data_IF_890170895311
#
_entry.id   IF_890170895311
#
_cell.length_a   1.000
_cell.length_b   1.000
_cell.length_c   1.000
_cell.angle_alpha   90.00
_cell.angle_beta   90.00
_cell.angle_gamma   90.00
#
_symmetry.space_group_name_H-M   'P 1'
#
loop_
_entity.id
_entity.type
_entity.pdbx_description
1 polymer ?
#
# COMPACT_ATOMS: atom_id res chain seq x y z
N UNK A 1 5.87 -50.83 -18.58
CA UNK A 1 5.10 -49.75 -17.69
C UNK A 1 5.43 -48.64 -17.55
N UNK A 2 5.12 -47.51 -18.40
CA UNK A 2 5.26 -46.19 -18.39
C UNK A 2 4.44 -45.42 -17.54
N UNK A 3 4.66 -44.52 -16.18
CA UNK A 3 3.87 -43.67 -15.87
C UNK A 3 4.41 -42.31 -16.78
N UNK A 4 3.02 -42.17 -16.89
CA UNK A 4 2.57 -40.63 -18.26
C UNK A 4 3.11 -39.78 -17.49
N UNK A 5 3.64 -38.50 -17.69
CA UNK A 5 4.19 -37.28 -17.41
C UNK A 5 3.21 -36.41 -17.94
N UNK A 6 1.85 -36.03 -17.32
CA UNK A 6 0.90 -35.17 -17.86
C UNK A 6 2.05 -33.70 -17.91
N UNK A 7 1.77 -33.48 -19.13
CA UNK A 7 2.35 -32.23 -19.92
C UNK A 7 1.38 -31.19 -19.24
N UNK A 8 1.94 -29.91 -18.58
CA UNK A 8 1.67 -28.56 -18.31
C UNK A 8 1.53 -28.07 -19.89
N UNK A 9 0.11 -27.42 -19.94
CA UNK A 9 -0.46 -26.95 -20.95
C UNK A 9 0.91 -25.61 -21.60
N UNK A 10 1.45 -25.40 -22.85
CA UNK A 10 2.14 -24.04 -22.67
C UNK A 10 1.68 -22.82 -22.31
N UNK A 11 2.22 -21.80 -21.72
CA UNK A 11 1.17 -20.80 -21.98
C UNK A 11 1.28 -20.10 -23.58
N UNK A 12 0.01 -19.68 -24.00
CA UNK A 12 -0.24 -19.02 -25.22
C UNK A 12 1.02 -17.48 -25.13
N UNK A 13 1.10 -17.90 -26.59
CA UNK A 13 2.34 -17.21 -27.55
C UNK A 13 2.36 -15.64 -27.24
N UNK A 14 3.20 -14.58 -26.77
CA UNK A 14 2.42 -13.38 -26.91
C UNK A 14 1.42 -12.75 -27.61
N UNK A 15 1.96 -13.47 -28.75
CA UNK A 15 0.78 -13.03 -30.09
C UNK A 15 -0.67 -13.14 -30.14
N UNK A 16 -0.73 -14.69 -29.60
CA UNK A 16 -2.20 -14.81 -29.04
C UNK A 16 -2.83 -14.05 -28.04
N UNK A 17 -2.08 -14.04 -26.83
CA UNK A 17 -2.62 -13.21 -25.80
C UNK A 17 -3.41 -12.14 -26.57
N UNK A 18 -1.90 -11.19 -27.30
CA UNK A 18 -2.63 -9.62 -27.78
C UNK A 18 -3.68 -9.56 -28.81
N UNK A 19 -4.06 -10.79 -29.53
CA UNK A 19 -5.23 -10.95 -30.40
C UNK A 19 -6.47 -11.39 -29.43
N UNK A 20 -6.38 -12.32 -28.47
CA UNK A 20 -7.61 -12.70 -27.81
C UNK A 20 -8.09 -11.50 -26.88
N UNK A 21 -7.13 -10.33 -26.43
CA UNK A 21 -7.48 -9.01 -25.65
C UNK A 21 -7.93 -8.02 -26.49
N UNK A 22 -7.64 -8.14 -27.81
CA UNK A 22 -7.81 -7.14 -28.64
C UNK A 22 -9.30 -6.91 -29.21
N UNK A 23 -9.71 -8.58 -29.46
CA UNK A 23 -10.87 -9.12 -29.97
C UNK A 23 -12.21 -8.91 -28.82
N UNK A 24 -11.64 -9.27 -27.37
CA UNK A 24 -12.56 -9.11 -26.52
C UNK A 24 -12.77 -7.62 -26.32
N UNK A 25 -11.59 -6.51 -26.73
CA UNK A 25 -11.82 -4.91 -26.82
C UNK A 25 -13.12 -4.53 -27.54
N UNK A 26 -13.14 -5.04 -28.90
CA UNK A 26 -13.98 -4.69 -29.64
C UNK A 26 -15.08 -5.04 -29.32
N UNK A 27 -15.79 -6.19 -28.92
CA UNK A 27 -16.68 -6.99 -29.04
C UNK A 27 -17.50 -6.36 -27.25
N UNK A 28 -16.74 -5.57 -26.46
CA UNK A 28 -16.95 -4.98 -25.61
C UNK A 28 -17.57 -3.80 -25.40
N UNK A 29 -17.08 -2.72 -26.34
CA UNK A 29 -17.33 -1.35 -27.24
C UNK A 29 -18.39 -1.30 -27.80
N UNK A 30 -19.01 -2.83 -28.13
CA UNK A 30 -20.24 -2.89 -28.97
C UNK A 30 -21.50 -3.22 -28.19
N UNK A 31 -21.42 -3.34 -27.10
CA UNK A 31 -22.35 -3.93 -26.16
C UNK A 31 -22.82 -3.03 -25.28
N UNK A 32 -22.09 -2.03 -24.78
CA UNK A 32 -22.25 -0.95 -23.41
C UNK A 32 -22.76 0.13 -23.83
N UNK A 33 -23.60 0.51 -24.76
CA UNK A 33 -24.05 1.56 -25.42
C UNK A 33 -25.19 1.65 -24.64
N UNK A 34 -25.66 0.74 -23.81
CA UNK A 34 -27.23 0.65 -23.47
C UNK A 34 -27.23 0.15 -22.10
N UNK A 35 -26.81 1.24 -21.10
CA UNK A 35 -27.71 0.83 -19.66
C UNK A 35 -26.71 2.11 -18.65
N UNK A 36 -27.41 3.13 -18.73
CA UNK A 36 -27.07 4.11 -17.68
C UNK A 36 -27.11 3.46 -15.81
N UNK A 37 -26.08 3.10 -15.82
CA UNK A 37 -25.86 3.37 -13.99
C UNK A 37 -25.20 4.53 -13.57
N UNK A 38 -25.98 5.40 -12.68
CA UNK A 38 -25.75 6.66 -12.27
C UNK A 38 -23.72 6.74 -12.74
N UNK A 39 -23.14 7.84 -13.16
CA UNK A 39 -21.96 7.78 -12.76
C UNK A 39 -21.66 8.83 -11.52
N UNK A 40 -20.63 7.73 -10.93
CA UNK A 40 -20.33 8.36 -9.12
C UNK A 40 -19.41 9.67 -9.55
N UNK A 41 -19.86 10.75 -9.33
CA UNK A 41 -18.88 11.75 -9.74
C UNK A 41 -17.92 11.89 -8.57
N UNK A 42 -16.70 11.65 -9.25
CA UNK A 42 -15.38 11.60 -8.50
C UNK A 42 -15.25 12.95 -7.29
N UNK A 43 -14.62 12.46 -6.22
CA UNK A 43 -14.71 13.72 -5.18
C UNK A 43 -13.51 14.28 -5.86
N UNK A 44 -13.97 15.73 -5.65
CA UNK A 44 -13.32 16.72 -5.73
C UNK A 44 -11.71 16.55 -5.69
N UNK A 45 -10.28 16.82 -6.17
CA UNK A 45 -8.71 16.66 -5.74
C UNK A 45 -8.67 17.95 -4.64
N UNK A 46 -8.45 17.90 -3.78
CA UNK A 46 -7.88 18.92 -2.59
C UNK A 46 -6.56 19.54 -2.90
N UNK A 47 -6.37 20.53 -2.85
CA UNK A 47 -5.07 21.52 -2.98
C UNK A 47 -4.89 22.27 -1.71
N UNK A 48 -3.34 22.29 -1.34
CA UNK A 48 -3.21 23.26 -0.47
C UNK A 48 -1.99 24.17 -0.59
N UNK A 49 -1.89 25.38 -0.50
CA UNK A 49 -0.98 26.51 -0.41
C UNK A 49 -0.11 26.13 0.24
N UNK A 50 1.74 25.62 -0.32
CA UNK A 50 2.69 25.70 0.74
C UNK A 50 3.05 26.68 1.39
N UNK A 51 4.40 26.56 2.17
CA UNK A 51 4.91 27.87 2.70
C UNK A 51 4.95 28.38 1.53
N UNK A 52 6.20 28.16 0.12
CA UNK A 52 6.78 28.55 -0.61
C UNK A 52 5.80 28.99 -1.95
N UNK A 53 4.25 29.40 -1.53
CA UNK A 53 3.23 30.10 -2.01
C UNK A 53 2.64 28.83 -3.17
N UNK A 54 3.43 28.03 -3.61
CA UNK A 54 2.68 26.94 -4.69
C UNK A 54 2.08 25.71 -4.12
N UNK A 55 0.83 25.48 -4.70
CA UNK A 55 -0.18 24.41 -4.60
C UNK A 55 0.58 23.26 -4.85
N UNK A 56 -0.19 22.57 -3.78
CA UNK A 56 0.35 21.21 -3.77
C UNK A 56 -0.55 20.10 -3.15
N UNK A 57 -0.98 18.80 -3.95
CA UNK A 57 -1.92 18.03 -3.71
C UNK A 57 -1.73 18.10 -1.98
N UNK A 58 -3.02 18.12 -0.99
CA UNK A 58 -3.36 17.47 0.33
C UNK A 58 -2.96 16.55 0.87
N UNK A 59 -2.08 16.51 1.89
CA UNK A 59 -1.66 15.07 2.15
C UNK A 59 -2.38 13.92 2.73
N UNK A 60 -4.12 14.93 2.90
CA UNK A 60 -5.05 13.70 3.84
C UNK A 60 -5.75 13.94 2.37
N UNK A 61 -5.27 13.71 0.97
CA UNK A 61 -6.04 13.34 0.29
C UNK A 61 -5.70 11.65 -0.65
N UNK A 62 -4.58 11.42 -0.05
CA UNK A 62 -4.15 10.17 -0.61
C UNK A 62 -3.02 9.49 0.15
N UNK A 63 -3.46 8.25 0.15
CA UNK A 63 -2.19 6.94 0.70
C UNK A 63 -0.88 6.85 -0.25
N UNK A 64 0.17 6.74 1.02
CA UNK A 64 1.34 7.14 0.38
C UNK A 64 2.58 5.85 0.62
N UNK A 65 2.82 5.51 -0.32
CA UNK A 65 3.99 4.27 0.09
C UNK A 65 5.02 4.72 0.19
N UNK A 66 5.58 5.67 1.26
CA UNK A 66 7.07 6.19 1.98
C UNK A 66 7.49 5.99 3.14
N UNK A 67 7.59 4.31 2.87
CA UNK A 67 8.49 3.78 4.36
C UNK A 67 9.57 4.48 4.29
N UNK A 68 10.61 5.01 5.19
CA UNK A 68 11.36 5.36 5.19
C UNK A 68 12.86 4.23 5.01
N UNK A 69 13.66 4.05 4.73
CA UNK A 69 14.65 2.71 4.20
C UNK A 69 15.92 2.84 5.68
N UNK A 70 15.62 3.89 6.46
CA UNK A 70 16.54 3.72 7.47
C UNK A 70 15.57 3.55 8.62
N UNK A 71 14.39 2.85 8.99
CA UNK A 71 13.49 2.18 9.41
C UNK A 71 13.81 0.80 9.56
N UNK A 72 13.83 0.01 8.13
CA UNK A 72 14.97 -1.13 8.35
C UNK A 72 15.92 -2.09 9.05
N UNK A 73 16.82 -0.30 9.46
CA UNK A 73 18.03 -0.63 10.31
C UNK A 73 17.74 -0.43 12.20
N UNK A 74 16.20 0.00 12.10
CA UNK A 74 16.04 -0.10 13.96
C UNK A 74 16.06 -1.43 14.84
N UNK A 75 16.00 -2.36 14.05
CA UNK A 75 16.43 -3.94 14.92
C UNK A 75 18.51 -3.82 14.69
N UNK A 76 19.03 -3.03 14.08
CA UNK A 76 20.45 -3.30 14.14
C UNK A 76 20.73 -2.09 15.42
N UNK A 77 20.55 -0.86 15.46
CA UNK A 77 19.75 -0.11 16.73
C UNK A 77 19.79 -0.62 17.84
N UNK A 78 18.81 -1.36 17.92
CA UNK A 78 18.30 -2.17 19.41
C UNK A 78 19.29 -3.25 19.87
N UNK A 79 20.04 -3.84 18.46
CA UNK A 79 21.68 -4.56 18.87
C UNK A 79 22.79 -3.61 19.33
N UNK A 80 22.22 -2.22 19.29
CA UNK A 80 23.60 -1.60 19.28
C UNK A 80 24.11 -1.33 20.63
N UNK A 81 23.27 -1.98 21.59
CA UNK A 81 23.54 -1.61 23.20
C UNK A 81 24.39 -3.78 23.75
N UNK A 82 25.21 -4.25 22.76
CA UNK A 82 25.85 -5.30 22.96
C UNK A 82 27.08 -4.85 23.85
N UNK A 83 27.76 -3.72 23.75
CA UNK A 83 28.84 -3.70 24.24
C UNK A 83 28.37 -3.72 25.55
N UNK A 84 27.24 -2.38 25.86
CA UNK A 84 26.79 -2.30 27.19
C UNK A 84 26.34 -3.55 28.51
N UNK A 85 25.97 -4.35 27.26
CA UNK A 85 25.33 -5.67 28.28
C UNK A 85 26.28 -6.89 28.13
N UNK A 86 27.43 -7.12 27.49
CA UNK A 86 27.92 -7.59 26.88
C UNK A 86 29.38 -7.61 28.55
N UNK A 87 30.04 -6.42 28.38
CA UNK A 87 31.16 -5.41 29.02
C UNK A 87 30.85 -5.19 30.24
N UNK A 88 29.66 -5.74 31.31
CA UNK A 88 29.45 -5.26 32.32
C UNK A 88 30.47 -4.77 33.54
N UNK A 89 31.71 -4.86 33.49
CA UNK A 89 32.52 -4.93 34.26
C UNK A 89 32.69 -3.39 34.78
N UNK A 90 32.79 -3.15 36.04
CA UNK A 90 33.55 -1.88 36.44
C UNK A 90 34.71 -1.92 37.19
N UNK A 91 35.78 -0.45 36.35
CA UNK A 91 35.22 0.05 35.35
C UNK A 91 35.50 -0.72 33.93
N UNK A 92 34.52 -0.28 33.24
CA UNK A 92 34.34 -0.37 31.73
C UNK A 92 35.85 -0.53 31.03
N UNK A 93 36.36 -1.72 30.14
CA UNK A 93 37.65 -1.94 29.45
C UNK A 93 37.06 -0.76 28.32
N UNK A 94 38.33 0.29 27.72
CA UNK A 94 38.27 1.37 27.00
C UNK A 94 37.58 0.94 25.56
N UNK A 95 37.77 -0.20 24.97
CA UNK A 95 37.60 -0.63 23.83
C UNK A 95 35.97 -1.14 23.86
N UNK A 96 35.56 -1.33 24.91
CA UNK A 96 33.81 -1.63 25.25
C UNK A 96 33.23 -0.03 25.44
N UNK A 97 34.20 0.77 25.62
CA UNK A 97 33.47 2.06 26.07
C UNK A 97 33.31 2.61 24.53
N UNK A 98 34.05 2.62 23.54
CA UNK A 98 34.15 3.06 21.99
C UNK A 98 33.35 2.75 21.18
N UNK A 99 32.85 0.97 21.40
CA UNK A 99 31.68 0.19 20.87
C UNK A 99 30.58 0.97 21.62
N UNK A 100 30.61 1.08 22.73
CA UNK A 100 29.02 1.57 23.82
C UNK A 100 28.87 3.23 22.89
N UNK A 101 29.61 3.80 22.98
CA UNK A 101 29.11 4.96 22.47
C UNK A 101 28.98 5.29 20.86
N UNK A 102 29.57 4.38 20.08
CA UNK A 102 29.15 4.05 18.71
C UNK A 102 27.83 3.87 19.06
N UNK A 103 27.56 2.57 19.52
CA UNK A 103 25.84 1.85 19.63
C UNK A 103 24.66 2.94 19.97
N UNK A 104 25.09 3.60 20.96
CA UNK A 104 24.38 4.81 21.67
C UNK A 104 24.17 5.72 21.03
N UNK A 105 25.25 6.00 20.35
CA UNK A 105 25.09 7.65 18.76
C UNK A 105 24.21 6.98 18.01
N UNK A 106 24.51 5.81 17.44
CA UNK A 106 23.67 5.12 16.52
C UNK A 106 22.21 4.74 16.75
N UNK A 107 22.23 4.75 17.83
CA UNK A 107 20.69 4.12 17.89
C UNK A 107 19.94 5.80 18.66
N UNK A 108 20.52 6.89 19.38
CA UNK A 108 20.20 8.19 18.92
C UNK A 108 19.51 8.73 17.83
N UNK A 109 20.88 8.64 16.91
CA UNK A 109 20.64 9.02 15.49
C UNK A 109 19.10 8.33 14.36
N UNK A 110 19.14 7.05 14.76
CA UNK A 110 18.25 6.50 13.65
C UNK A 110 16.89 6.52 14.49
N UNK A 111 16.62 6.91 15.71
CA UNK A 111 15.47 7.31 16.75
C UNK A 111 14.83 8.41 16.02
N UNK A 112 15.29 9.73 15.20
CA UNK A 112 14.92 10.48 14.69
C UNK A 112 14.40 10.41 13.30
N UNK A 113 14.90 9.39 12.68
CA UNK A 113 14.50 8.53 11.45
C UNK A 113 12.87 7.72 11.79
N UNK A 114 12.96 7.49 12.46
CA UNK A 114 11.91 6.22 13.55
C UNK A 114 10.44 7.57 14.05
N UNK A 115 10.95 8.75 14.24
CA UNK A 115 10.28 9.67 14.41
C UNK A 115 9.41 10.53 13.32
N UNK A 116 10.46 10.44 12.56
CA UNK A 116 10.03 11.15 11.35
C UNK A 116 9.37 10.26 10.48
N UNK A 117 9.68 8.96 10.37
CA UNK A 117 8.58 8.13 9.09
C UNK A 117 7.28 8.08 10.51
N UNK A 118 7.42 7.65 11.70
CA UNK A 118 5.85 7.98 12.56
C UNK A 118 5.25 8.48 12.51
N UNK A 119 5.70 10.02 11.88
CA UNK A 119 5.01 11.78 11.62
C UNK A 119 4.37 10.96 10.38
N UNK A 120 4.92 10.91 9.21
CA UNK A 120 4.80 10.43 7.66
C UNK A 120 3.50 9.19 8.25
N UNK A 121 3.44 8.00 8.46
CA UNK A 121 2.47 7.08 8.82
C UNK A 121 1.31 7.36 9.76
N UNK A 122 1.54 8.52 10.59
CA UNK A 122 0.37 9.37 11.09
C UNK A 122 -0.63 9.96 10.47
N UNK A 123 0.08 10.94 9.22
CA UNK A 123 -0.54 11.56 7.90
C UNK A 123 -1.46 9.96 7.15
N UNK A 124 -1.08 9.21 6.76
CA UNK A 124 -1.44 7.73 6.28
C UNK A 124 -3.13 7.18 7.05
N UNK A 125 -2.56 7.40 8.60
CA UNK A 125 -3.39 6.98 9.77
C UNK A 125 -4.76 7.93 9.46
N UNK A 126 -4.36 8.90 9.62
CA UNK A 126 -5.43 10.56 9.95
C UNK A 126 -5.92 10.14 8.69
N UNK A 127 -5.55 10.46 7.52
CA UNK A 127 -6.62 9.77 5.89
C UNK A 127 -7.45 9.16 6.04
N UNK A 128 -6.86 7.80 6.39
CA UNK A 128 -7.75 6.48 6.82
C UNK A 128 -8.40 6.36 7.66
N UNK A 129 -8.42 7.07 8.51
CA UNK A 129 -9.27 7.28 9.48
C UNK A 129 -10.44 8.49 8.82
N UNK A 130 -10.30 9.46 8.47
CA UNK A 130 -11.04 10.11 7.89
C UNK A 130 -12.17 9.47 6.58
N UNK A 131 -11.46 8.92 5.78
CA UNK A 131 -11.97 8.18 4.24
C UNK A 131 -12.94 6.69 5.60
N UNK A 132 -12.48 6.23 6.26
CA UNK A 132 -13.55 5.46 7.15
C UNK A 132 -14.85 6.06 7.74
N UNK A 133 -14.41 6.92 8.41
CA UNK A 133 -15.70 7.91 9.28
C UNK A 133 -16.59 8.13 7.76
N UNK A 134 -16.25 8.50 6.73
CA UNK A 134 -17.35 8.90 5.59
C UNK A 134 -18.04 7.78 4.98
N UNK A 135 -17.12 6.40 4.91
CA UNK A 135 -17.39 5.32 4.05
C UNK A 135 -18.35 4.95 5.13
N UNK A 136 -18.34 5.12 6.40
CA UNK A 136 -19.40 4.36 7.51
C UNK A 136 -20.75 5.33 7.97
N UNK A 137 -20.63 6.96 7.41
CA UNK A 137 -21.79 7.65 7.10
C UNK A 137 -22.64 7.02 6.10
N UNK A 138 -21.91 7.19 4.89
CA UNK A 138 -22.25 6.76 3.47
C UNK A 138 -23.38 5.57 3.64
N UNK A 139 -22.14 4.26 4.45
CA UNK A 139 -22.73 3.28 4.44
C UNK A 139 -24.62 3.21 4.91
N UNK A 140 -24.42 4.15 6.60
CA UNK A 140 -25.56 4.43 6.99
C UNK A 140 -26.84 4.54 6.34
N UNK A 141 -26.10 5.80 5.41
CA UNK A 141 -27.27 6.70 4.52
C UNK A 141 -28.24 5.37 3.42
N UNK A 142 -27.24 4.67 2.97
CA UNK A 142 -27.40 3.62 1.79
C UNK A 142 -28.73 2.55 2.41
N UNK A 143 -28.01 2.27 3.83
CA UNK A 143 -28.69 1.23 4.75
C UNK A 143 -30.26 2.17 5.14
N UNK A 144 -30.36 3.33 5.35
CA UNK A 144 -31.15 3.89 5.73
C UNK A 144 -32.37 3.80 4.46
N UNK A 145 -31.61 3.80 3.27
CA UNK A 145 -32.63 4.05 1.45
C UNK A 145 -32.89 2.40 1.34
N UNK A 146 -32.39 1.38 2.48
CA UNK A 146 -32.16 0.05 1.57
C UNK A 146 -31.87 -0.38 0.25
N UNK A 147 -30.94 0.64 0.06
CA UNK A 147 -29.60 0.42 -1.07
C UNK A 147 -28.44 -0.38 -0.92
N UNK A 148 -27.95 -1.17 -1.88
CA UNK A 148 -27.06 -2.22 -2.05
C UNK A 148 -25.89 -1.59 -1.13
N UNK A 149 -25.16 -2.06 -0.13
CA UNK A 149 -23.99 -1.23 0.51
C UNK A 149 -22.84 -2.22 0.27
N UNK A 150 -22.51 -2.99 -0.77
CA UNK A 150 -21.55 -4.31 -0.97
C UNK A 150 -20.02 -3.47 -1.48
N UNK A 151 -20.57 -2.29 -2.44
CA UNK A 151 -18.91 -1.19 -2.35
C UNK A 151 -18.21 -0.93 -1.63
N UNK A 152 -19.22 0.13 -0.68
CA UNK A 152 -18.79 0.40 0.39
C UNK A 152 -17.84 -0.30 1.68
N UNK A 153 -18.83 -1.48 1.46
CA UNK A 153 -18.24 -2.61 2.40
C UNK A 153 -16.61 -3.45 1.61
N UNK A 154 -17.03 -3.58 0.51
CA UNK A 154 -15.09 -3.90 -0.06
C UNK A 154 -14.22 -2.54 -0.08
N UNK A 155 -14.50 -1.52 0.50
CA UNK A 155 -13.95 -0.23 0.20
C UNK A 155 -13.71 -0.11 1.76
N UNK A 156 -14.58 -0.53 2.79
CA UNK A 156 -14.16 -0.02 4.52
C UNK A 156 -13.57 -1.56 4.55
N UNK A 157 -13.42 -2.55 4.45
CA UNK A 157 -12.75 -4.03 4.51
C UNK A 157 -10.94 -4.05 3.64
N UNK A 158 -11.14 -2.71 2.94
CA UNK A 158 -9.50 -2.86 2.44
C UNK A 158 -9.27 -1.67 3.27
N UNK A 159 -9.72 -0.56 3.75
CA UNK A 159 -9.57 0.87 4.56
C UNK A 159 -9.00 -0.05 5.96
N UNK A 160 -10.02 -0.80 6.94
CA UNK A 160 -9.48 -1.63 7.33
C UNK A 160 -8.07 -2.61 7.76
N UNK A 161 -7.66 -3.01 6.61
CA UNK A 161 -6.31 -3.67 6.38
C UNK A 161 -5.14 -2.46 5.97
N UNK A 162 -5.98 -1.47 5.42
CA UNK A 162 -4.54 -0.84 5.19
C UNK A 162 -4.36 0.00 6.12
N UNK A 163 -5.20 0.83 7.30
CA UNK A 163 -5.52 1.71 8.19
C UNK A 163 -4.57 0.44 9.34
N UNK A 164 -4.98 -0.39 9.75
CA UNK A 164 -4.02 -1.35 10.31
C UNK A 164 -2.67 -1.92 10.43
N UNK A 165 -2.58 -1.69 8.87
CA UNK A 165 -1.14 -2.01 8.40
C UNK A 165 -0.02 -0.75 8.60
N UNK A 166 -1.29 0.77 8.02
CA UNK A 166 -0.16 1.57 8.54
C UNK A 166 -0.20 1.91 10.05
N UNK A 167 -1.23 1.65 10.70
CA UNK A 167 -1.03 1.87 12.65
C UNK A 167 -0.34 0.63 12.85
N UNK A 168 -0.47 -0.25 13.04
CA UNK A 168 0.21 -1.57 13.84
C UNK A 168 1.89 -1.31 12.80
N UNK A 169 1.73 -2.44 11.94
CA UNK A 169 3.24 -2.25 11.41
C UNK A 169 3.98 -1.03 11.05
N UNK A 170 3.94 0.30 11.30
CA UNK A 170 4.50 1.38 10.67
C UNK A 170 4.25 2.59 12.22
N UNK A 171 3.21 3.18 12.55
CA UNK A 171 3.14 3.91 13.22
C UNK A 171 3.63 3.47 14.94
N UNK A 172 2.68 2.47 15.17
CA UNK A 172 3.11 2.22 16.80
C UNK A 172 4.62 1.37 17.07
N UNK A 173 5.16 0.51 15.87
CA UNK A 173 6.08 0.11 15.73
C UNK A 173 7.75 1.51 15.71
N UNK A 174 7.36 2.57 14.85
CA UNK A 174 8.26 3.86 14.70
C UNK A 174 8.47 4.17 16.25
N UNK A 175 7.28 4.03 16.83
CA UNK A 175 6.96 5.60 18.19
C UNK A 175 7.31 3.81 19.02
N UNK A 176 7.73 2.81 19.28
CA UNK A 176 7.84 2.09 20.37
C UNK A 176 9.88 1.78 19.95
N UNK A 177 9.96 1.55 18.78
CA UNK A 177 11.48 1.09 18.57
C UNK A 177 12.19 2.69 18.69
N UNK A 178 11.48 3.41 18.31
CA UNK A 178 12.22 4.96 18.53
C UNK A 178 12.62 5.43 19.89
N UNK A 179 11.37 4.93 20.73
CA UNK A 179 11.62 5.48 22.29
C UNK A 179 12.41 4.53 22.45
N UNK A 180 12.45 3.09 22.30
CA UNK A 180 13.37 2.23 23.24
C UNK A 180 14.45 2.36 22.76
N UNK A 181 14.93 3.13 21.12
CA UNK A 181 16.28 3.81 20.91
C UNK A 181 16.66 5.16 21.55
N UNK A 182 16.03 5.38 21.69
CA UNK A 182 16.43 6.58 22.59
C UNK A 182 16.59 6.36 24.19
N UNK A 183 16.15 5.24 24.81
CA UNK A 183 16.21 4.69 25.99
C UNK A 183 17.83 3.93 26.20
N UNK A 184 17.82 3.05 25.12
CA UNK A 184 19.12 2.80 24.89
C UNK A 184 20.09 3.88 24.69
N UNK A 185 20.06 4.77 23.99
CA UNK A 185 21.02 5.65 23.63
C UNK A 185 21.92 6.00 25.27
N UNK A 186 20.50 7.07 25.80
CA UNK A 186 20.79 7.52 27.65
C UNK A 186 21.24 6.58 28.50
N UNK A 187 20.64 5.40 28.11
CA UNK A 187 20.95 4.27 29.36
C UNK A 187 22.65 4.13 28.77
N UNK A 188 23.43 3.29 27.52
CA UNK A 188 24.19 3.78 27.32
C UNK A 188 25.83 4.82 27.40
N UNK A 189 25.16 5.90 27.33
CA UNK A 189 25.85 6.92 28.04
C UNK A 189 26.26 7.02 29.56
N UNK A 190 24.78 6.76 30.28
CA UNK A 190 25.16 6.48 31.56
C UNK A 190 25.79 5.10 31.98
N UNK A 191 26.00 4.24 31.07
CA UNK A 191 27.24 2.95 31.87
C UNK A 191 28.13 3.88 31.54
N UNK A 192 28.80 4.41 30.22
CA UNK A 192 29.99 5.13 30.00
C UNK A 192 30.52 6.37 31.41
N UNK A 193 29.99 6.94 31.75
CA UNK A 193 29.97 8.08 32.79
C UNK A 193 29.91 7.16 34.05
N UNK A 194 29.13 5.57 34.79
CA UNK A 194 28.72 4.90 35.39
C UNK A 194 29.99 4.48 36.78
N UNK A 195 30.88 5.61 37.24
CA UNK A 195 32.07 5.37 38.06
C UNK A 195 30.76 4.81 39.90
N UNK A 196 28.99 5.36 39.81
CA UNK A 196 28.45 5.06 40.94
C UNK A 196 27.92 3.89 40.10
N UNK A 197 27.81 2.69 41.11
CA UNK A 197 26.64 1.43 41.01
C UNK A 197 25.42 1.95 41.08
N UNK A 198 25.06 2.96 41.50
CA UNK A 198 23.42 2.74 41.50
C UNK A 198 23.20 3.60 40.22
N UNK A 199 24.09 4.44 39.73
CA UNK A 199 24.09 5.04 38.16
C UNK A 199 23.98 3.73 36.95
N UNK A 200 25.09 2.55 37.29
CA UNK A 200 25.23 1.66 36.80
C UNK A 200 23.81 0.40 36.43
N UNK A 201 23.15 0.80 37.78
CA UNK A 201 22.42 -0.55 38.26
C UNK A 201 21.12 0.21 37.04
N UNK A 202 21.10 1.48 37.58
CA UNK A 202 19.90 1.94 36.74
C UNK A 202 19.99 2.04 35.30
N UNK A 203 20.92 2.25 34.48
CA UNK A 203 21.32 2.19 33.34
C UNK A 203 21.08 0.54 32.69
N UNK A 204 21.80 -0.66 33.18
CA UNK A 204 21.48 -1.70 33.28
C UNK A 204 19.90 -2.27 32.76
N UNK A 205 19.14 -1.49 33.75
CA UNK A 205 17.61 -1.67 34.16
C UNK A 205 16.77 -0.52 32.95
N UNK A 206 17.45 0.45 32.86
CA UNK A 206 16.67 1.22 31.47
C UNK A 206 17.52 0.80 30.36
N UNK A 207 18.79 0.43 29.47
CA UNK A 207 18.88 -0.09 28.65
C UNK A 207 18.26 -1.63 28.19
N UNK A 208 18.78 -2.45 29.37
CA UNK A 208 18.35 -4.06 29.36
C UNK A 208 16.74 -4.56 29.02
N UNK A 209 15.96 -3.64 30.03
CA UNK A 209 14.48 -4.63 30.28
C UNK A 209 13.56 -3.34 30.18
N UNK A 210 13.79 -2.19 30.31
CA UNK A 210 13.00 -1.01 30.25
C UNK A 210 12.69 -1.02 28.53
N UNK A 211 14.27 -0.87 27.59
CA UNK A 211 14.22 -0.46 26.83
C UNK A 211 13.61 -1.66 25.67
N UNK A 212 13.87 -2.31 26.28
CA UNK A 212 13.44 -4.23 25.58
C UNK A 212 12.00 -3.98 25.66
N UNK A 213 11.62 -4.09 26.55
CA UNK A 213 9.62 -3.81 26.81
C UNK A 213 8.77 -3.56 25.61
N UNK A 214 9.16 -2.11 25.26
CA UNK A 214 8.46 -1.97 23.47
C UNK A 214 8.74 -2.97 22.60
N UNK A 215 9.50 -3.46 22.57
CA UNK A 215 9.93 -3.98 21.78
C UNK A 215 9.18 -5.38 21.31
N UNK A 216 9.73 -6.28 22.43
CA UNK A 216 8.94 -7.09 22.72
C UNK A 216 6.76 -7.08 22.56
N UNK A 217 6.51 -6.14 23.19
CA UNK A 217 4.87 -6.20 23.48
C UNK A 217 4.55 -5.49 21.91
N UNK A 218 5.41 -5.40 21.02
CA UNK A 218 5.32 -5.05 19.66
C UNK A 218 4.98 -6.17 18.90
N UNK A 219 6.25 -6.74 19.09
CA UNK A 219 6.29 -8.37 18.41
C UNK A 219 5.30 -9.02 18.31
N UNK A 220 4.63 -8.95 19.54
CA UNK A 220 3.24 -9.47 20.20
C UNK A 220 2.33 -9.49 18.84
N UNK A 221 1.85 -7.94 18.92
CA UNK A 221 0.52 -7.31 18.58
C UNK A 221 0.83 -7.67 16.50
N UNK A 222 2.31 -7.09 16.11
CA UNK A 222 3.00 -7.08 15.03
C UNK A 222 2.26 -8.70 14.47
N UNK A 223 2.60 -9.89 15.06
CA UNK A 223 2.62 -10.78 14.78
C UNK A 223 1.11 -11.66 14.32
N UNK A 224 0.54 -11.18 15.40
CA UNK A 224 -1.13 -11.29 15.73
C UNK A 224 -2.08 -10.49 14.08
N UNK A 225 -1.53 -9.87 14.13
CA UNK A 225 -1.75 -9.03 13.16
C UNK A 225 -1.44 -9.51 11.73
N UNK A 226 -0.01 -9.95 11.91
CA UNK A 226 0.52 -11.03 10.33
C UNK A 226 -0.52 -11.96 9.71
N UNK A 227 -0.87 -12.86 10.86
CA UNK A 227 -1.42 -13.47 10.86
C UNK A 227 -2.69 -13.62 10.31
N UNK A 228 -3.85 -12.16 10.64
CA UNK A 228 -4.60 -11.74 10.03
C UNK A 228 -4.37 -11.66 8.73
N UNK A 229 -3.64 -10.64 8.55
CA UNK A 229 -3.32 -10.54 7.02
C UNK A 229 -2.60 -11.60 6.14
N UNK A 230 -2.18 -12.66 6.65
CA UNK A 230 -2.37 -14.16 5.73
C UNK A 230 -3.17 -14.99 5.78
N UNK A 231 -3.84 -14.68 6.90
CA UNK A 231 -5.60 -15.64 6.77
C UNK A 231 -6.48 -14.65 5.64
N UNK A 232 -6.34 -13.55 5.34
CA UNK A 232 -6.92 -12.73 4.33
C UNK A 232 -6.47 -13.18 3.23
N UNK A 233 -5.27 -13.11 2.72
CA UNK A 233 -4.54 -13.13 1.52
C UNK A 233 -4.65 -14.62 1.28
N UNK A 234 -4.94 -15.41 2.28
CA UNK A 234 -5.52 -17.16 1.79
C UNK A 234 -7.07 -17.19 1.26
N UNK A 235 -7.55 -15.95 1.78
CA UNK A 235 -9.11 -16.40 1.55
C UNK A 235 -8.85 -15.68 0.17
N UNK A 236 -8.18 -14.33 0.01
CA UNK A 236 -7.94 -14.00 -1.48
C UNK A 236 -7.81 -14.46 -2.55
N UNK A 237 -7.18 -15.99 -2.84
CA UNK A 237 -6.81 -16.52 -3.40
C UNK A 237 -7.77 -17.90 -3.29
N UNK A 238 -8.69 -18.19 -2.39
CA UNK A 238 -9.31 -19.44 -2.84
C UNK A 238 -10.88 -18.74 -2.75
N UNK A 239 -11.01 -17.24 -3.01
CA UNK A 239 -12.29 -17.13 -3.31
C UNK A 239 -12.12 -16.24 -4.88
N UNK A 240 -10.72 -16.10 -5.26
CA UNK A 240 -10.61 -15.81 -6.39
C UNK A 240 -10.99 -16.73 -7.80
N UNK A 241 -9.86 -18.23 -7.21
CA UNK A 241 -10.41 -19.17 -7.97
C UNK A 241 -11.49 -19.71 -8.08
N UNK A 242 -12.36 -19.43 -7.08
CA UNK A 242 -13.77 -19.91 -6.60
C UNK A 242 -14.89 -19.00 -7.75
N UNK A 243 -14.73 -17.78 -7.82
CA UNK A 243 -15.67 -17.05 -8.09
C UNK A 243 -15.13 -16.65 -10.13
N UNK A 244 -13.72 -16.37 -10.31
CA UNK A 244 -13.25 -16.22 -11.44
C UNK A 244 -12.79 -17.28 -12.45
N UNK A 245 -12.80 -18.42 -11.72
CA UNK A 245 -11.88 -19.82 -12.57
C UNK A 245 -10.50 -19.31 -12.59
N UNK A 246 -10.04 -20.10 -13.94
CA UNK A 246 -8.94 -20.18 -13.80
C UNK A 246 -8.29 -19.07 -15.33
N UNK A 247 -8.04 -17.91 -14.87
CA UNK A 247 -7.72 -16.86 -15.47
C UNK A 247 -6.66 -15.67 -15.33
N UNK A 248 -6.10 -14.52 -16.18
CA UNK A 248 -5.28 -13.89 -16.06
C UNK A 248 -5.60 -13.41 -14.73
N UNK A 249 -6.49 -12.46 -14.41
CA UNK A 249 -6.50 -12.03 -13.03
C UNK A 249 -6.88 -13.01 -11.74
N UNK A 250 -6.83 -13.98 -11.98
CA UNK A 250 -6.90 -14.78 -10.85
C UNK A 250 -5.36 -15.02 -10.46
N UNK A 251 -4.59 -15.52 -11.50
CA UNK A 251 -2.81 -15.42 -11.26
C UNK A 251 -2.54 -14.31 -10.87
N UNK A 252 -2.66 -12.71 -10.94
CA UNK A 252 -2.55 -11.81 -10.36
C UNK A 252 -2.95 -11.81 -9.34
N UNK A 253 -3.97 -12.12 -8.52
CA UNK A 253 -4.23 -11.66 -7.55
C UNK A 253 -3.75 -12.95 -6.30
N UNK A 254 -3.84 -14.19 -7.00
CA UNK A 254 -2.58 -15.06 -6.56
C UNK A 254 -1.30 -14.90 -6.59
N UNK A 255 -0.97 -14.14 -7.23
CA UNK A 255 0.62 -13.60 -6.96
C UNK A 255 0.78 -12.45 -6.25
N UNK A 256 0.10 -11.74 -5.83
CA UNK A 256 -0.03 -10.71 -4.36
C UNK A 256 -0.63 -11.20 -3.67
N UNK A 257 -1.11 -12.18 -3.20
CA UNK A 257 -1.62 -12.35 -2.08
C UNK A 257 -0.37 -13.43 -1.29
N UNK A 258 0.14 -14.53 -2.68
CA UNK A 258 1.21 -15.11 -1.96
C UNK A 258 2.49 -13.92 -1.73
N UNK A 259 2.86 -13.28 -2.24
CA UNK A 259 3.93 -12.06 -1.81
C UNK A 259 3.53 -11.29 -0.54
N UNK A 260 2.40 -11.21 -0.17
CA UNK A 260 1.93 -10.80 1.10
C UNK A 260 2.10 -11.79 2.01
N UNK A 261 1.81 -13.10 2.22
CA UNK A 261 2.02 -14.15 2.75
C UNK A 261 3.47 -14.39 3.64
N UNK A 262 4.06 -14.66 2.35
CA UNK A 262 5.75 -14.49 2.38
C UNK A 262 6.11 -13.48 3.33
N UNK A 263 5.78 -11.90 3.23
CA UNK A 263 5.81 -11.08 4.15
C UNK A 263 5.37 -11.32 5.44
N UNK A 264 4.33 -11.54 5.47
CA UNK A 264 3.28 -11.74 6.48
C UNK A 264 4.42 -12.75 7.96
N UNK A 265 4.56 -13.93 6.96
CA UNK A 265 5.56 -14.94 7.90
C UNK A 265 6.47 -14.56 8.50
N UNK A 266 7.64 -14.01 7.44
CA UNK A 266 9.07 -13.19 7.63
C UNK A 266 9.12 -12.21 8.88
N UNK A 267 7.99 -11.54 8.41
CA UNK A 267 7.82 -10.17 9.51
C UNK A 267 7.78 -10.67 10.48
N UNK A 268 6.55 -11.88 10.81
CA UNK A 268 5.92 -11.98 11.84
C UNK A 268 6.92 -13.08 12.87
N UNK A 269 7.99 -14.00 11.89
CA UNK A 269 8.45 -14.44 12.96
C UNK A 269 9.97 -13.61 13.62
N UNK A 270 9.87 -12.93 12.22
CA UNK A 270 11.33 -11.82 13.07
C UNK A 270 11.14 -10.93 13.88
N UNK A 271 9.62 -10.53 13.91
CA UNK A 271 9.67 -9.87 15.28
C UNK A 271 9.34 -10.54 16.64
N UNK A 272 8.49 -11.92 16.84
CA UNK A 272 8.82 -12.58 17.69
C UNK A 272 10.07 -12.99 17.95
N UNK A 273 11.17 -13.32 17.21
CA UNK A 273 12.49 -13.72 17.71
C UNK A 273 13.18 -12.30 18.13
N UNK A 274 12.95 -11.27 17.51
CA UNK A 274 13.72 -9.86 18.19
C UNK A 274 12.84 -9.23 19.33
N UNK A 275 11.73 -9.84 19.87
CA UNK A 275 10.98 -9.45 21.24
C UNK A 275 12.29 -10.40 21.45
N UNK A 276 12.23 -11.79 21.76
CA UNK A 276 12.53 -12.70 23.00
C UNK A 276 14.11 -12.27 22.71
N UNK A 277 14.91 -11.95 21.64
CA UNK A 277 16.09 -11.97 21.69
C UNK A 277 16.00 -10.53 22.40
N UNK A 278 15.55 -9.54 22.11
CA UNK A 278 16.14 -8.16 23.07
C UNK A 278 15.86 -8.85 24.81
N UNK A 279 15.16 -9.49 25.06
CA UNK A 279 14.92 -9.95 26.30
C UNK A 279 16.07 -10.61 27.25
N UNK A 280 16.49 -11.21 26.13
CA UNK A 280 17.59 -12.53 26.36
C UNK A 280 18.82 -11.66 26.15
N UNK A 281 19.42 -10.77 25.57
CA UNK A 281 20.41 -9.91 25.43
C UNK A 281 20.38 -8.68 26.79
N UNK A 282 19.86 -8.74 27.92
CA UNK A 282 19.48 -8.41 28.91
C UNK A 282 20.02 -8.86 29.65
N UNK A 283 20.80 -10.30 29.60
CA UNK A 283 21.20 -11.23 30.64
C UNK A 283 22.32 -11.89 30.13
N UNK A 284 22.16 -12.46 28.57
CA UNK A 284 22.90 -13.44 27.88
C UNK A 284 23.52 -12.90 26.52
N UNK A 285 24.75 -12.86 26.49
CA UNK A 285 25.37 -12.32 24.95
C UNK A 285 24.91 -13.32 23.77
N UNK A 286 24.93 -14.45 24.13
CA UNK A 286 24.25 -15.30 23.07
C UNK A 286 22.82 -15.28 22.46
N UNK A 287 21.94 -14.23 23.21
CA UNK A 287 20.99 -13.20 22.68
C UNK A 287 21.02 -12.83 21.46
N UNK A 288 22.61 -12.10 21.19
CA UNK A 288 22.60 -11.06 20.25
C UNK A 288 22.85 -12.22 18.76
N UNK A 289 23.31 -13.28 18.85
CA UNK A 289 22.83 -14.28 17.56
C UNK A 289 21.88 -14.37 16.90
N UNK A 290 20.79 -14.30 17.86
CA UNK A 290 19.51 -14.82 17.56
C UNK A 290 18.72 -13.15 16.81
N UNK A 291 19.47 -12.19 17.33
CA UNK A 291 18.96 -10.84 16.42
C UNK A 291 19.93 -10.62 15.12
N UNK A 292 21.16 -11.13 14.89
CA UNK A 292 21.26 -11.33 13.56
C UNK A 292 20.40 -11.58 12.59
N UNK A 293 19.54 -13.09 12.61
CA UNK A 293 18.97 -12.95 11.22
C UNK A 293 17.47 -12.49 11.59
N UNK A 294 17.47 -11.79 12.41
CA UNK A 294 16.23 -10.56 12.65
C UNK A 294 16.45 -8.96 11.61
N UNK A 295 17.98 -9.07 12.40
CA UNK A 295 18.22 -7.71 11.41
C UNK A 295 18.03 -7.87 9.77
N UNK A 296 18.77 -8.95 9.67
CA UNK A 296 18.66 -9.38 8.10
C UNK A 296 17.60 -9.40 7.42
N UNK A 297 16.05 -9.97 8.34
CA UNK A 297 14.95 -9.98 7.81
C UNK A 297 14.29 -9.05 7.88
N UNK A 298 14.59 -7.73 8.99
CA UNK A 298 14.01 -6.25 8.79
C UNK A 298 14.69 -5.68 7.96
N UNK A 299 15.65 -5.41 7.16
CA UNK A 299 16.08 -5.03 6.04
C UNK A 299 15.30 -5.53 4.75
N UNK A 300 15.28 -6.97 4.77
CA UNK A 300 14.57 -7.62 4.02
C UNK A 300 13.21 -7.15 3.73
N UNK A 301 12.10 -7.26 4.65
CA UNK A 301 11.00 -6.74 5.01
C UNK A 301 10.84 -5.20 4.82
N UNK A 302 11.59 -4.68 4.74
CA UNK A 302 11.38 -2.94 4.80
C UNK A 302 12.03 -3.00 3.31
N UNK A 303 12.71 -3.42 2.47
CA UNK A 303 13.12 -3.60 0.59
C UNK A 303 11.61 -4.09 -0.11
N UNK A 304 11.42 -5.32 0.44
CA UNK A 304 10.42 -6.45 0.04
C UNK A 304 8.73 -5.21 0.37
N UNK A 305 8.92 -4.59 1.13
CA UNK A 305 7.35 -4.05 1.54
C UNK A 305 7.58 -2.41 0.38
N UNK A 306 8.73 -2.07 0.63
CA UNK A 306 8.96 -0.10 -0.71
C UNK A 306 8.73 -1.54 -1.99
N UNK A 307 9.37 -2.11 -2.37
CA UNK A 307 9.07 -2.67 -4.09
C UNK A 307 8.20 -4.00 -4.26
N UNK A 308 7.26 -4.68 -3.53
CA UNK A 308 6.55 -5.72 -3.79
C UNK A 308 5.28 -5.35 -3.44
N UNK A 309 5.06 -4.96 -2.26
CA UNK A 309 3.72 -5.04 -1.53
C UNK A 309 2.94 -3.45 -1.15
N UNK A 310 3.56 -2.43 -0.86
CA UNK A 310 2.78 -1.57 -0.63
C UNK A 310 2.73 -1.06 -2.25
N UNK A 311 1.60 0.18 -1.81
CA UNK A 311 1.27 0.78 -2.96
C UNK A 311 0.23 2.00 -2.67
N UNK A 312 1.11 3.26 -3.57
CA UNK A 312 0.25 4.51 -3.45
C UNK A 312 -1.25 4.57 -4.37
N UNK A 313 -2.34 5.01 -3.45
CA UNK A 313 -3.01 5.13 -3.79
C UNK A 313 -4.45 6.47 -3.64
N UNK A 314 -4.99 6.99 -4.81
CA UNK A 314 -6.02 8.24 -4.42
C UNK A 314 -7.63 8.26 -3.53
N UNK A 315 -8.45 8.82 -3.91
CA UNK A 315 -9.32 8.84 -2.80
C UNK A 315 -10.48 8.30 -4.24
N UNK A 316 -10.12 8.20 -5.22
CA UNK A 316 -10.97 7.36 -5.68
C UNK A 316 -10.81 5.81 -6.37
N UNK A 317 -11.83 5.21 -6.26
CA UNK A 317 -12.30 3.74 -6.56
C UNK A 317 -12.88 3.49 -7.90
N UNK A 318 -11.87 2.58 -8.46
CA UNK A 318 -12.96 1.97 -9.28
C UNK A 318 -14.42 1.48 -9.29
N UNK A 319 -15.31 1.46 -10.46
CA UNK A 319 -16.11 0.78 -10.64
C UNK A 319 -16.08 -0.46 -9.79
N UNK A 320 -17.38 -0.98 -8.84
CA UNK A 320 -17.21 -2.15 -8.34
C UNK A 320 -18.08 -3.50 -8.90
N UNK A 321 -17.50 -3.21 -10.37
CA UNK A 321 -18.43 -4.23 -11.40
C UNK A 321 -17.13 -5.65 -11.85
N UNK A 322 -17.55 -6.56 -11.68
CA UNK A 322 -16.29 -7.65 -11.91
C UNK A 322 -15.38 -7.74 -13.03
N UNK A 323 -16.12 -7.37 -14.49
CA UNK A 323 -15.50 -7.26 -15.39
C UNK A 323 -14.94 -6.37 -15.83
N UNK A 324 -15.27 -5.14 -14.75
CA UNK A 324 -14.03 -3.26 -15.21
C UNK A 324 -12.95 -3.89 -14.00
N UNK A 325 -12.96 -4.34 -13.04
CA UNK A 325 -11.85 -5.00 -12.54
C UNK A 325 -11.02 -5.90 -12.79
N UNK A 326 -11.34 -7.24 -13.69
CA UNK A 326 -10.33 -7.95 -13.79
C UNK A 326 -9.73 -7.40 -15.43
N UNK A 327 -10.62 -6.91 -16.26
CA UNK A 327 -10.04 -5.80 -17.63
C UNK A 327 -9.00 -4.81 -16.69
N UNK A 328 -9.35 -4.13 -15.52
CA UNK A 328 -8.45 -2.82 -15.04
C UNK A 328 -6.96 -3.30 -14.48
N UNK A 329 -7.28 -4.73 -13.84
CA UNK A 329 -6.51 -5.43 -13.38
C UNK A 329 -5.22 -5.75 -14.50
N UNK A 330 -5.91 -6.30 -15.38
CA UNK A 330 -4.77 -7.02 -16.77
C UNK A 330 -4.44 -5.83 -17.07
N UNK A 331 -4.56 -4.92 -17.70
CA UNK A 331 -4.39 -3.92 -18.03
C UNK A 331 -3.56 -3.29 -17.20
N UNK A 332 -3.60 -2.90 -15.67
CA UNK A 332 -2.53 -2.26 -15.25
C UNK A 332 -1.29 -3.35 -15.26
N UNK A 333 -1.17 -4.43 -15.37
CA UNK A 333 0.07 -5.47 -15.64
C UNK A 333 0.37 -5.32 -16.54
N UNK A 334 -0.65 -5.40 -18.18
CA UNK A 334 -0.23 -5.59 -18.89
C UNK A 334 0.94 -4.33 -19.57
N UNK A 335 0.43 -2.76 -19.22
CA UNK A 335 1.25 -2.13 -19.19
C UNK A 335 2.29 -1.47 -18.52
N UNK A 336 2.48 -2.30 -16.90
CA UNK A 336 3.62 -2.16 -16.68
C UNK A 336 4.69 -3.18 -16.87
N UNK A 337 4.40 -4.19 -17.87
CA UNK A 337 5.65 -4.98 -18.32
C UNK A 337 5.86 -4.60 -19.76
N UNK A 338 5.02 -3.67 -20.46
CA UNK A 338 5.43 -2.68 -21.63
C UNK A 338 6.06 -1.81 -21.46
N UNK A 339 5.78 -1.13 -20.34
CA UNK A 339 6.55 0.09 -20.50
C UNK A 339 7.37 0.08 -19.39
N UNK A 340 8.15 -1.42 -19.50
CA UNK A 340 9.73 -1.91 -18.72
C UNK A 340 10.58 -2.37 -20.43
N UNK A 341 9.71 -2.81 -20.95
CA UNK A 341 10.47 -3.71 -22.31
C UNK A 341 10.75 -2.41 -22.66
N UNK A 342 10.14 -1.66 -23.48
CA UNK A 342 10.90 -0.08 -24.13
C UNK A 342 9.89 0.97 -23.40
N UNK A 343 11.38 1.89 -22.58
CA UNK A 343 11.11 2.71 -22.18
C UNK A 343 10.62 4.28 -23.00
N UNK A 344 11.19 4.07 -23.91
CA UNK A 344 11.03 5.33 -24.70
C UNK A 344 9.99 5.12 -26.07
N UNK A 345 9.67 4.23 -26.12
CA UNK A 345 8.23 4.01 -26.90
C UNK A 345 6.86 4.45 -26.29
N UNK A 346 6.20 5.33 -26.76
CA UNK A 346 4.94 6.20 -26.04
C UNK A 346 3.78 4.68 -25.91
N UNK A 347 3.18 4.47 -24.86
CA UNK A 347 2.37 3.19 -24.11
C UNK A 347 2.12 2.91 -25.40
N UNK A 348 1.57 1.62 -25.44
CA UNK A 348 0.69 1.28 -26.99
C UNK A 348 -1.09 1.56 -26.21
N UNK A 349 -1.58 2.35 -25.72
CA UNK A 349 -2.70 2.61 -24.66
C UNK A 349 -2.82 4.08 -25.52
N UNK A 350 -1.81 4.61 -25.63
CA UNK A 350 -1.42 5.94 -26.43
C UNK A 350 -1.75 6.34 -27.67
N UNK A 351 -1.82 5.47 -27.86
CA UNK A 351 -2.91 4.98 -29.45
C UNK A 351 -4.37 5.05 -29.18
N UNK A 352 -5.10 4.75 -28.56
CA UNK A 352 -6.30 4.88 -27.61
C UNK A 352 -6.52 5.97 -26.80
N UNK A 353 -5.52 6.93 -26.46
CA UNK A 353 -6.31 8.64 -26.07
C UNK A 353 -7.14 9.25 -26.79
N UNK A 354 -8.50 9.68 -25.65
CA UNK A 354 -9.75 10.41 -26.30
C UNK A 354 -8.89 11.65 -26.51
N UNK A 355 -10.03 12.20 -27.91
CA UNK A 355 -9.52 13.33 -28.42
C UNK A 355 -10.30 14.61 -27.89
N UNK A 356 -11.79 14.13 -26.86
CA UNK A 356 -12.53 15.46 -26.30
C UNK A 356 -11.85 15.62 -25.11
N UNK A 357 -11.87 16.47 -24.41
CA UNK A 357 -11.47 16.73 -22.66
C UNK A 357 -12.36 16.22 -21.94
N UNK A 358 -13.70 15.82 -22.20
CA UNK A 358 -14.64 15.23 -21.30
C UNK A 358 -14.13 13.67 -21.06
N UNK A 359 -14.11 12.96 -22.29
CA UNK A 359 -13.43 11.57 -22.87
C UNK A 359 -12.01 11.34 -21.54
N UNK A 360 -11.18 12.30 -22.13
CA UNK A 360 -9.75 12.36 -21.45
C UNK A 360 -9.87 12.90 -19.65
N UNK A 361 -10.64 13.53 -19.20
CA UNK A 361 -10.99 13.42 -18.26
C UNK A 361 -11.33 12.09 -17.01
N UNK A 362 -12.62 11.59 -17.78
CA UNK A 362 -13.30 10.12 -17.64
C UNK A 362 -12.22 9.41 -17.47
N UNK A 363 -10.98 9.50 -18.58
CA UNK A 363 -10.03 8.40 -19.03
C UNK A 363 -9.14 8.29 -18.02
N UNK A 364 -8.89 9.91 -17.25
CA UNK A 364 -7.21 9.72 -16.44
C UNK A 364 -8.21 9.66 -14.77
N UNK A 365 -9.93 9.56 -15.15
CA UNK A 365 -10.18 9.43 -13.75
C UNK A 365 -10.31 7.70 -13.20
N UNK A 366 -10.61 7.21 -14.18
CA UNK A 366 -10.40 5.92 -14.91
C UNK A 366 -9.43 4.71 -14.14
N UNK A 367 -8.62 5.30 -14.70
CA UNK A 367 -6.95 5.33 -14.75
C UNK A 367 -6.23 5.87 -13.08
N UNK A 368 -7.07 6.12 -12.45
CA UNK A 368 -6.63 6.86 -10.90
C UNK A 368 -5.38 7.82 -11.36
N UNK A 369 -5.03 8.99 -12.70
CA UNK A 369 -3.73 10.26 -12.71
C UNK A 369 -4.62 11.14 -12.40
N UNK A 370 -5.90 11.12 -12.51
CA UNK A 370 -7.05 12.42 -12.28
C UNK A 370 -5.95 13.62 -11.33
N UNK A 371 -5.59 13.12 -10.23
CA UNK A 371 -4.92 13.63 -9.05
C UNK A 371 -3.61 14.24 -9.88
N UNK A 372 -3.14 13.61 -10.20
CA UNK A 372 -1.42 14.12 -10.43
C UNK A 372 -1.73 15.11 -11.43
N UNK A 373 -2.62 14.87 -12.49
CA UNK A 373 -3.28 15.85 -13.48
C UNK A 373 -3.61 16.90 -12.98
N UNK A 374 -4.60 17.01 -11.99
CA UNK A 374 -4.54 18.93 -11.07
C UNK A 374 -3.82 19.18 -10.90
N UNK A 375 -2.52 18.78 -9.85
CA UNK A 375 -1.84 19.00 -9.37
C UNK A 375 -0.61 19.49 -10.12
N UNK A 376 -0.45 18.81 -11.54
CA UNK A 376 0.71 19.56 -12.90
C UNK A 376 -0.13 20.58 -13.21
N UNK A 377 -1.03 20.72 -13.71
CA UNK A 377 -2.19 21.65 -14.61
C UNK A 377 -2.30 22.90 -13.47
N UNK A 378 -2.30 22.99 -11.85
CA UNK A 378 -1.94 24.28 -11.51
C UNK A 378 -0.98 24.79 -11.32
N UNK A 379 0.12 24.15 -11.88
CA UNK A 379 1.43 24.68 -11.92
C UNK A 379 1.64 25.56 -12.82
N UNK A 380 0.40 25.94 -14.04
CA UNK A 380 0.32 26.52 -14.91
C UNK A 380 -0.80 28.22 -14.36
N UNK A 381 -0.07 28.78 -14.65
CA UNK A 381 -0.27 30.16 -13.73
C UNK A 381 -1.97 30.66 -14.61
N UNK A 382 -2.32 30.40 -15.49
CA UNK A 382 -3.69 30.61 -16.48
C UNK A 382 -4.61 30.37 -16.06
N UNK A 383 -4.00 28.70 -15.92
CA UNK A 383 -5.24 28.06 -14.87
C UNK A 383 -5.63 27.98 -13.35
N UNK A 384 -4.24 27.72 -12.62
CA UNK A 384 -4.53 28.43 -11.35
C UNK A 384 -5.46 29.57 -11.29
N UNK A 385 -5.40 31.03 -12.08
CA UNK A 385 -6.00 31.76 -11.97
C UNK A 385 -7.60 32.07 -12.34
N UNK A 386 -7.76 31.09 -13.28
CA UNK A 386 -9.16 30.93 -13.93
C UNK A 386 -9.87 29.53 -12.90
N UNK A 387 -8.91 29.24 -12.43
CA UNK A 387 -9.81 28.14 -10.99
C UNK A 387 -9.71 28.93 -9.67
N UNK A 388 -9.18 30.33 -9.70
CA UNK A 388 -9.38 31.02 -8.57
C UNK A 388 -8.64 30.84 -7.37
N UNK A 389 -7.54 30.81 -8.12
CA UNK A 389 -6.26 30.16 -6.80
C UNK A 389 -5.55 31.24 -6.96
N UNK A 390 -5.57 32.72 -7.39
CA UNK A 390 -5.33 33.99 -6.88
C UNK A 390 -5.80 34.76 -5.69
N UNK A 391 -6.56 34.05 -5.29
CA UNK A 391 -7.38 34.80 -3.99
C UNK A 391 -6.66 34.70 -2.93
N UNK A 392 -6.38 35.98 -2.21
CA UNK A 392 -5.29 36.24 -1.16
C UNK A 392 -5.59 35.17 -0.11
N UNK A 393 -6.81 34.74 0.28
CA UNK A 393 -7.09 34.10 1.70
C UNK A 393 -7.57 33.04 1.39
N UNK A 394 -7.47 31.98 -0.14
CA UNK A 394 -7.65 30.56 -0.49
C UNK A 394 -6.02 29.99 0.07
N UNK A 395 -6.47 29.07 1.45
CA UNK A 395 -5.83 28.06 2.00
C UNK A 395 -5.81 26.88 0.96
N UNK A 396 -6.87 26.55 0.79
CA UNK A 396 -7.40 25.33 0.39
C UNK A 396 -7.73 25.66 -0.99
N UNK A 397 -7.69 24.62 -2.22
CA UNK A 397 -8.45 24.56 -3.59
C UNK A 397 -9.01 23.23 -3.45
N UNK A 398 -10.73 23.19 -4.04
CA UNK A 398 -10.44 22.21 -4.59
C UNK A 398 -11.54 22.12 -6.21
N UNK A 399 -10.29 20.95 -7.13
CA UNK A 399 -10.81 21.24 -8.00
C UNK A 399 -11.18 19.76 -8.61
N UNK A 400 -12.82 19.68 -9.07
CA UNK A 400 -13.50 18.90 -9.85
C UNK A 400 -12.78 18.56 -11.29
N UNK A 401 -13.38 17.39 -12.13
CA UNK A 401 -13.47 17.09 -13.07
C UNK A 401 -14.53 18.53 -14.41
N UNK A 402 -15.89 18.37 -13.41
CA UNK A 402 -16.42 19.53 -13.73
C UNK A 402 -16.08 20.87 -13.46
N UNK A 403 -15.34 21.40 -12.82
CA UNK A 403 -14.83 22.45 -12.94
C UNK A 403 -14.04 22.69 -13.70
N UNK A 404 -12.71 21.83 -14.77
CA UNK A 404 -12.46 21.79 -15.96
C UNK A 404 -12.81 21.88 -16.85
N UNK A 405 -13.96 21.27 -16.85
CA UNK A 405 -14.62 21.42 -18.13
C UNK A 405 -15.44 22.90 -18.14
N UNK A 406 -15.78 23.15 -17.15
CA UNK A 406 -16.64 24.81 -17.19
C UNK A 406 -15.27 25.94 -17.40
N UNK A 407 -14.17 25.55 -18.03
CA UNK A 407 -13.47 26.45 -18.10
C UNK A 407 -13.78 26.70 -19.61
N UNK A 408 -13.06 28.15 -19.83
CA UNK A 408 -12.80 28.59 -21.23
C UNK A 408 -11.64 27.21 -22.25
N UNK A 409 -12.77 27.49 -23.91
CA UNK A 409 -12.42 26.68 -24.30
C UNK A 409 -10.99 26.67 -24.87
N UNK A 410 -10.61 28.13 -25.24
CA UNK A 410 -9.01 28.27 -24.62
C UNK A 410 -8.12 27.82 -23.78
N UNK A 411 -8.72 27.67 -22.78
CA UNK A 411 -7.78 26.74 -21.72
C UNK A 411 -8.33 25.24 -22.14
N UNK A 412 -9.25 24.97 -22.48
CA UNK A 412 -9.73 23.30 -22.30
C UNK A 412 -8.45 22.60 -23.65
N UNK A 413 -7.85 23.65 -24.66
CA UNK A 413 -6.76 22.80 -25.49
C UNK A 413 -5.57 22.16 -24.45
N UNK A 414 -5.46 23.74 -23.97
CA UNK A 414 -4.16 23.63 -23.05
C UNK A 414 -4.08 22.50 -22.12
N UNK A 415 -5.54 22.30 -21.54
CA UNK A 415 -5.82 21.29 -20.46
C UNK A 415 -6.06 19.76 -21.19
N UNK A 416 -6.48 19.48 -22.96
CA UNK A 416 -5.83 18.19 -23.37
C UNK A 416 -5.17 18.42 -23.68
N UNK A 417 -4.03 19.25 -24.32
CA UNK A 417 -2.44 19.02 -24.35
C UNK A 417 -1.51 18.30 -23.06
N UNK A 418 -2.06 19.20 -22.15
CA UNK A 418 -1.29 18.41 -20.66
C UNK A 418 -1.48 17.18 -20.28
N UNK A 419 -2.79 16.56 -20.76
CA UNK A 419 -3.21 15.39 -20.17
C UNK A 419 -2.92 14.12 -21.48
N UNK A 420 -2.74 14.38 -22.62
CA UNK A 420 -1.84 13.90 -23.55
C UNK A 420 -0.35 13.93 -23.15
N UNK A 421 0.77 14.74 -22.73
CA UNK A 421 1.24 14.99 -22.60
C UNK A 421 1.78 14.01 -21.29
N UNK A 422 0.95 14.50 -19.99
CA UNK A 422 1.21 13.42 -19.00
C UNK A 422 0.50 12.13 -18.92
N UNK A 423 0.37 11.27 -19.94
CA UNK A 423 -0.49 9.94 -20.02
C UNK A 423 0.60 9.20 -20.75
N UNK A 424 1.60 10.13 -21.37
CA UNK A 424 2.43 9.48 -22.22
C UNK A 424 3.91 9.58 -21.73
N UNK A 425 4.11 10.45 -20.32
CA UNK A 425 4.88 10.00 -19.33
C UNK A 425 4.99 9.58 -17.96
N UNK A 426 3.89 9.41 -18.34
CA UNK A 426 3.43 8.40 -16.64
C UNK A 426 4.54 6.95 -16.72
N UNK A 427 5.03 6.76 -15.85
CA UNK A 427 5.86 5.99 -15.35
C UNK A 427 5.33 4.51 -15.04
N UNK A 428 6.34 3.37 -15.05
CA UNK A 428 5.66 1.83 -14.67
C UNK A 428 5.26 1.86 -13.53
N UNK A 429 6.04 2.90 -12.45
CA UNK A 429 5.26 2.88 -10.91
C UNK A 429 4.12 2.88 -10.62
N UNK A 430 3.53 3.69 -11.56
CA UNK A 430 1.85 4.30 -11.59
C UNK A 430 1.49 2.61 -11.87
N UNK A 431 1.17 2.38 -12.76
CA UNK A 431 1.06 0.48 -13.34
C UNK A 431 1.03 -0.51 -11.91
N UNK A 432 2.30 -0.02 -11.63
CA UNK A 432 2.87 -1.10 -10.62
C UNK A 432 1.87 -1.12 -9.42
N UNK A 433 1.67 -0.16 -8.84
CA UNK A 433 1.15 0.47 -7.94
C UNK A 433 -0.56 -0.05 -8.46
N UNK A 434 -1.09 0.69 -9.19
CA UNK A 434 -2.44 0.28 -9.74
C UNK A 434 -2.50 -1.54 -9.74
N UNK A 435 -1.72 -2.15 -10.53
CA UNK A 435 -1.82 -3.69 -10.15
C UNK A 435 -2.04 -3.82 -9.00
N UNK A 436 -1.44 -3.63 -8.25
CA UNK A 436 -1.36 -4.12 -6.95
C UNK A 436 -2.49 -3.60 -5.70
N UNK A 437 -3.12 -2.87 -6.07
CA UNK A 437 -4.09 -2.05 -5.77
C UNK A 437 -5.54 -2.81 -6.42
N UNK A 438 -5.45 -2.59 -7.72
CA UNK A 438 -6.58 -3.54 -8.16
C UNK A 438 -6.81 -4.92 -7.54
N UNK A 439 -5.45 -5.65 -7.56
CA UNK A 439 -5.51 -7.36 -6.92
C UNK A 439 -6.10 -7.03 -5.27
N UNK A 440 -5.53 -6.10 -4.79
CA UNK A 440 -6.56 -6.01 -3.65
C UNK A 440 -8.32 -5.86 -3.88
N UNK A 441 -8.22 -5.00 -3.90
CA UNK A 441 -9.53 -4.98 -4.42
C UNK A 441 -10.51 -6.05 -5.00
N UNK A 442 -10.06 -6.78 -6.24
CA UNK A 442 -10.77 -8.01 -6.33
C UNK A 442 -10.74 -9.31 -5.85
N UNK A 443 -9.27 -9.25 -4.76
CA UNK A 443 -9.42 -10.51 -4.26
C UNK A 443 -10.65 -9.83 -2.68
N UNK A 444 -10.76 -9.01 -2.48
CA UNK A 444 -11.74 -8.54 -1.75
C UNK A 444 -13.00 -8.45 -2.09
N UNK A 445 -13.78 -8.19 -3.24
CA UNK A 445 -14.80 -8.18 -3.68
C UNK A 445 -14.78 -9.73 -4.16
N UNK A 446 -14.18 -10.77 -4.46
CA UNK A 446 -14.29 -12.02 -4.55
C UNK A 446 -15.01 -12.55 -3.44
N UNK A 447 -13.66 -12.49 -1.99
CA UNK A 447 -14.49 -12.81 -1.00
C UNK A 447 -15.34 -12.04 -0.09
N UNK A 448 -16.26 -11.29 -0.68
CA UNK A 448 -17.75 -10.50 -0.42
C UNK A 448 -18.29 -11.06 -0.97
N UNK A 449 -18.12 -11.36 -2.00
CA UNK A 449 -19.28 -11.60 -3.20
C UNK A 449 -19.96 -13.30 -2.95
N UNK A 450 -18.64 -14.11 -2.55
CA UNK A 450 -18.94 -14.95 -1.92
C UNK A 450 -19.68 -15.35 -0.87
N UNK A 451 -19.36 -14.44 -0.13
CA UNK A 451 -20.58 -14.46 1.16
C UNK A 451 -22.04 -13.70 1.18
N UNK A 452 -22.12 -13.28 0.59
CA UNK A 452 -23.46 -12.44 -0.15
C UNK A 452 -24.26 -13.32 -0.59
N UNK A 453 -24.01 -14.72 -1.34
CA UNK A 453 -24.50 -15.65 -1.92
C UNK A 453 -24.41 -15.36 -3.14
N UNK A 454 -23.70 -14.24 -3.97
CA UNK A 454 -23.54 -13.92 -5.49
C UNK A 454 -22.79 -14.93 -5.97
N UNK A 455 -23.63 -15.92 -6.42
CA UNK A 455 -22.90 -17.17 -7.15
C UNK A 455 -23.78 -16.53 -8.61
N UNK A 456 -22.72 -16.56 -9.43
CA UNK A 456 -23.41 -16.60 -11.20
C UNK A 456 -24.74 -17.03 -11.41
N UNK A 457 -25.55 -16.64 -11.57
CA UNK A 457 -27.23 -17.11 -12.08
C UNK A 457 -26.31 -17.83 -13.33
N UNK A 458 -25.51 -18.06 -13.83
CA UNK A 458 -25.24 -18.99 -15.01
C UNK A 458 -25.06 -20.18 -14.83
N UNK A 459 -24.90 -20.34 -13.53
CA UNK A 459 -24.11 -21.83 -13.07
C UNK A 459 -25.84 -22.15 -12.86
N UNK A 460 -26.25 -21.94 -12.10
CA UNK A 460 -28.26 -22.24 -11.88
C UNK A 460 -29.04 -22.38 -13.25
N UNK A 461 -28.20 -21.51 -14.17
CA UNK A 461 -29.18 -21.85 -15.44
C UNK A 461 -28.50 -22.92 -16.24
N UNK A 462 -27.19 -23.59 -16.73
CA UNK A 462 -26.62 -24.63 -16.83
C UNK A 462 -27.17 -25.70 -16.24
N UNK A 463 -27.41 -25.81 -14.66
CA UNK A 463 -28.24 -26.85 -14.29
C UNK A 463 -29.29 -26.99 -14.59
N UNK A 464 -30.33 -25.96 -14.80
CA UNK A 464 -31.45 -25.96 -14.90
C UNK A 464 -31.76 -26.63 -16.64
N UNK A 465 -31.05 -26.06 -17.40
CA UNK A 465 -31.05 -26.65 -18.70
C UNK A 465 -30.32 -28.28 -18.58
N UNK A 466 -29.37 -28.85 -18.01
CA UNK A 466 -28.90 -30.25 -17.74
C UNK A 466 -30.45 -31.14 -17.11
N UNK A 467 -30.74 -30.38 -16.18
CA UNK A 467 -31.97 -31.37 -15.20
C UNK A 467 -33.20 -31.40 -16.17
N UNK A 468 -32.97 -30.74 -17.43
CA UNK A 468 -34.18 -30.55 -18.16
C UNK A 468 -33.77 -31.31 -19.83
N UNK A 469 -33.22 -31.80 -20.04
CA UNK A 469 -32.46 -32.12 -21.08
C UNK A 469 -32.05 -33.66 -20.89
N UNK A 470 -32.15 -34.28 -19.55
CA UNK A 470 -31.94 -35.64 -18.88
C UNK A 470 -33.34 -35.80 -18.30
N UNK A 471 -34.27 -35.18 -18.53
CA UNK A 471 -35.84 -35.20 -18.34
C UNK A 471 -36.96 -35.14 -19.74
N UNK A 472 -36.66 -35.35 -20.90
CA UNK A 472 -36.87 -35.76 -22.06
C UNK A 472 -36.30 -36.44 -22.49
#
# INVERSE_FOLDING_TARGET
MCAVKEAVPAAPSPQQATLAATRRASSTQDRVSVRGHGQQQAPPVKLVRQKDGQWALARDGRLINNLSRAVGFMELANAGDFAANVWNDVPVPVYAVVFMAIGGTVAGFLSIFAFRDARRACCNVRYLRRQRLLLLEEKRRLAARCESTLETDIILAINFRELGTELVTRWIMDLLMGFGAILISVGTYMAIGGANPSVFLASNLLSGYVGNTPIALFGLCNSLWAAFIFTKAQRHISASRRLLGACTATALVKRRARKVQVFSVINGTATILGGVGSMVTATRWWGYVILIPVIISSVFCNIWWRRMIGYTRSEGHPAMVRDELIYALEFAAASEVKSLEDPEAPPAWCAELPSSLADMLQFLTRHSLIHQYCADVIANPQICQALGGDATDLAELSVSPESLLALPADLQQILLDHAHRMAREVGPDHFKNRERYLAEILGTYCTMALRHGIMDDTDSAERREKNTEEQM
#
